data_IF_318946590069
#
_entry.id   IF_318946590069
#
_cell.length_a   1.000
_cell.length_b   1.000
_cell.length_c   1.000
_cell.angle_alpha   90.00
_cell.angle_beta   90.00
_cell.angle_gamma   90.00
#
_symmetry.space_group_name_H-M   'P 1'
#
loop_
_entity.id
_entity.type
_entity.pdbx_description
1 polymer ?
#
# COMPACT_ATOMS: atom_id res chain seq x y z
N UNK A 1 7.04 24.10 -10.10
CA UNK A 1 7.43 22.68 -9.38
C UNK A 1 6.19 21.62 -9.47
N UNK A 2 6.36 20.97 -8.99
CA UNK A 2 5.69 19.31 -9.13
C UNK A 2 5.45 19.33 -7.40
N UNK A 3 4.30 18.52 -7.45
CA UNK A 3 4.15 17.85 -5.66
C UNK A 3 3.58 16.48 -6.14
N UNK A 4 4.60 15.42 -5.11
CA UNK A 4 3.60 13.81 -5.64
C UNK A 4 3.72 13.58 -4.22
N UNK A 5 2.22 13.46 -3.75
CA UNK A 5 1.69 13.03 -2.27
C UNK A 5 1.39 11.54 -2.49
N UNK A 6 1.73 10.48 -1.70
CA UNK A 6 1.36 9.11 -1.59
C UNK A 6 0.87 9.03 -0.20
N UNK A 7 -0.85 8.59 -0.14
CA UNK A 7 -1.02 9.22 1.56
C UNK A 7 -1.99 7.66 1.47
N UNK A 8 -1.22 7.12 2.44
CA UNK A 8 -1.69 5.85 3.40
C UNK A 8 -2.46 6.22 4.72
N UNK A 9 -2.76 5.09 5.48
CA UNK A 9 -4.02 5.40 6.48
C UNK A 9 -3.25 5.87 7.54
N UNK A 10 -1.62 5.82 7.48
CA UNK A 10 -0.65 6.31 9.07
C UNK A 10 -0.18 7.29 8.99
N UNK A 11 0.34 7.47 7.45
CA UNK A 11 1.41 8.14 6.89
C UNK A 11 1.63 8.76 5.25
N UNK A 12 1.73 10.26 5.18
CA UNK A 12 1.74 10.32 3.58
C UNK A 12 3.36 10.69 3.45
N UNK A 13 3.59 10.06 2.39
CA UNK A 13 5.38 10.27 1.42
C UNK A 13 5.29 11.44 0.29
N UNK A 14 5.82 12.31 0.88
CA UNK A 14 5.44 13.60 -0.16
C UNK A 14 7.05 13.73 -0.63
N UNK A 15 7.19 13.86 -2.28
CA UNK A 15 8.03 14.35 -3.05
C UNK A 15 7.78 15.75 -3.87
N UNK A 16 8.88 16.77 -3.84
CA UNK A 16 8.39 17.97 -4.55
C UNK A 16 9.86 18.22 -5.39
N UNK A 17 9.35 18.68 -6.44
CA UNK A 17 10.54 18.41 -7.78
C UNK A 17 10.54 19.84 -8.04
N UNK A 18 11.59 20.72 -7.82
CA UNK A 18 11.61 21.53 -7.96
C UNK A 18 12.42 22.11 -9.87
N UNK A 19 11.70 23.52 -10.32
CA UNK A 19 12.53 23.96 -11.74
C UNK A 19 13.46 23.16 -12.27
N UNK A 20 14.80 23.44 -10.71
CA UNK A 20 16.02 23.27 -11.66
C UNK A 20 16.21 21.75 -10.75
N UNK A 21 15.33 20.78 -10.86
CA UNK A 21 15.25 19.04 -10.81
C UNK A 21 15.81 18.79 -9.29
N UNK A 22 15.83 19.95 -8.36
CA UNK A 22 16.13 19.33 -6.94
C UNK A 22 14.85 18.95 -6.46
N UNK A 23 15.13 17.34 -5.60
CA UNK A 23 13.73 16.76 -5.19
C UNK A 23 14.01 16.98 -3.64
N UNK A 24 12.98 17.39 -2.91
CA UNK A 24 12.66 17.64 -2.07
C UNK A 24 11.82 16.46 -1.37
N UNK A 25 11.66 15.65 -0.21
CA UNK A 25 11.30 14.58 0.80
C UNK A 25 10.71 15.03 1.98
N UNK A 26 9.53 14.54 2.29
CA UNK A 26 8.70 14.68 3.21
C UNK A 26 7.76 13.83 4.07
N UNK A 27 7.54 13.15 5.24
CA UNK A 27 6.99 12.42 5.77
C UNK A 27 6.18 12.98 6.80
N UNK A 28 4.81 13.16 6.71
CA UNK A 28 3.59 13.72 7.41
C UNK A 28 2.35 12.24 7.82
N UNK A 29 1.71 12.52 9.15
CA UNK A 29 0.82 11.77 9.16
C UNK A 29 -0.30 11.79 7.94
N UNK A 30 -0.86 10.48 7.79
CA UNK A 30 -1.52 10.27 6.79
C UNK A 30 -2.88 10.76 6.23
N UNK A 31 -3.23 11.38 4.98
CA UNK A 31 -4.20 12.06 4.95
C UNK A 31 -5.89 11.51 4.21
N UNK A 32 -6.38 10.42 5.44
CA UNK A 32 -6.91 9.63 4.68
C UNK A 32 -8.51 10.22 4.33
N UNK A 33 -8.40 10.33 2.73
CA UNK A 33 -9.85 11.09 2.42
C UNK A 33 -11.45 10.76 2.71
N UNK A 34 -11.28 9.71 3.94
CA UNK A 34 -12.48 9.24 3.99
C UNK A 34 -12.78 10.07 5.58
N UNK A 35 -12.12 10.56 6.41
CA UNK A 35 -11.92 10.60 7.68
C UNK A 35 -11.35 11.50 7.64
N UNK A 36 -10.36 11.91 7.22
CA UNK A 36 -9.42 13.28 7.88
C UNK A 36 -10.24 14.80 7.61
N UNK A 37 -10.55 15.53 8.87
CA UNK A 37 -11.19 16.71 8.92
C UNK A 37 -10.56 18.10 7.90
N UNK A 38 -11.06 18.89 7.68
CA UNK A 38 -9.99 20.20 6.89
C UNK A 38 -9.36 20.75 7.48
N UNK A 39 -9.42 20.82 9.13
CA UNK A 39 -8.80 21.68 10.36
C UNK A 39 -7.21 20.45 10.18
N UNK A 40 -7.15 18.87 9.99
CA UNK A 40 -6.22 18.30 10.48
C UNK A 40 -5.42 18.97 8.89
N UNK A 41 -6.68 18.33 7.87
CA UNK A 41 -5.20 18.61 6.60
C UNK A 41 -4.96 19.99 6.35
N UNK A 42 -5.19 21.32 6.60
CA UNK A 42 -4.89 22.44 6.70
C UNK A 42 -3.64 22.44 7.49
N UNK A 43 -3.61 21.98 8.51
CA UNK A 43 -2.28 21.57 10.03
C UNK A 43 -1.47 20.57 9.40
N UNK A 44 -2.12 19.40 8.82
CA UNK A 44 -0.82 18.97 8.01
C UNK A 44 -0.01 19.90 6.36
N UNK A 45 -0.75 20.50 5.78
CA UNK A 45 -0.17 21.77 5.02
C UNK A 45 0.44 22.92 5.06
N UNK A 46 0.16 23.14 6.61
CA UNK A 46 1.03 24.35 7.00
C UNK A 46 2.31 23.54 7.19
N UNK A 47 2.22 22.30 7.69
CA UNK A 47 3.75 21.88 8.42
C UNK A 47 4.41 21.57 7.33
N UNK A 48 4.06 21.35 6.24
CA UNK A 48 4.79 20.36 4.74
C UNK A 48 4.76 21.42 3.89
N UNK A 49 4.39 22.84 3.80
CA UNK A 49 4.66 23.23 2.78
C UNK A 49 6.12 23.84 3.05
N UNK A 50 6.64 24.52 3.94
CA UNK A 50 7.95 24.95 4.48
C UNK A 50 9.08 24.35 3.94
N UNK A 51 8.70 22.86 3.98
CA UNK A 51 9.79 21.98 3.79
C UNK A 51 9.94 21.42 2.38
N UNK A 52 8.81 21.51 1.81
CA UNK A 52 8.55 21.05 0.01
C UNK A 52 8.80 22.24 -0.89
N UNK A 53 8.66 23.32 -0.24
CA UNK A 53 9.09 24.20 -0.84
C UNK A 53 9.95 25.52 -0.45
N UNK A 54 11.05 25.33 0.31
CA UNK A 54 11.94 26.60 0.87
C UNK A 54 12.87 27.31 -0.12
N UNK A 55 12.62 27.51 -1.46
CA UNK A 55 12.86 28.49 -2.33
C UNK A 55 11.52 29.55 -2.58
N UNK A 56 10.19 29.01 -2.50
CA UNK A 56 9.00 29.60 -2.39
C UNK A 56 8.57 29.64 -4.17
N UNK A 57 8.76 28.59 -4.85
CA UNK A 57 8.41 28.72 -6.13
C UNK A 57 7.00 28.74 -6.10
N UNK A 58 6.40 28.96 -7.31
CA UNK A 58 5.16 27.98 -8.10
C UNK A 58 4.94 27.06 -7.80
N UNK A 59 3.92 26.27 -7.40
CA UNK A 59 3.88 24.99 -7.11
C UNK A 59 2.52 25.08 -8.89
N UNK A 60 2.61 24.14 -9.37
CA UNK A 60 1.91 24.76 -10.57
C UNK A 60 1.34 23.01 -11.12
N UNK A 61 1.79 21.55 -10.22
CA UNK A 61 0.91 20.53 -10.68
C UNK A 61 1.04 19.48 -9.09
N UNK A 62 0.23 18.93 -8.54
CA UNK A 62 0.29 18.07 -7.57
C UNK A 62 -0.66 16.88 -7.88
N UNK A 63 0.24 15.48 -7.59
CA UNK A 63 -0.67 14.20 -7.87
C UNK A 63 -0.20 13.62 -6.69
N UNK A 64 -2.23 13.38 -6.51
CA UNK A 64 -2.11 13.11 -4.85
C UNK A 64 -2.78 11.55 -4.70
N UNK A 65 -2.02 10.99 -4.33
CA UNK A 65 -2.62 9.53 -4.52
C UNK A 65 -2.44 8.89 -2.83
N UNK A 66 -4.51 7.96 -3.14
CA UNK A 66 -4.50 7.66 -1.74
C UNK A 66 -5.36 6.39 -1.68
N UNK A 67 -5.36 5.29 -0.51
CA UNK A 67 -5.85 4.54 -0.33
C UNK A 67 -7.63 5.05 -0.20
N UNK A 68 -8.86 4.03 -1.12
CA UNK A 68 -9.91 4.44 -0.97
C UNK A 68 -10.40 5.37 -2.27
N UNK A 69 -9.62 6.11 -2.45
CA UNK A 69 -9.80 7.12 -3.89
C UNK A 69 -9.98 6.25 -5.11
N UNK A 70 -11.71 6.21 -5.62
CA UNK A 70 -12.03 5.56 -6.44
C UNK A 70 -12.20 7.45 -7.80
N UNK A 71 -10.96 7.51 -8.33
CA UNK A 71 -11.50 8.56 -9.48
C UNK A 71 -11.16 7.80 -10.76
N UNK A 72 -11.75 8.42 -11.78
CA UNK A 72 -11.23 8.12 -13.05
C UNK A 72 -10.10 8.85 -13.63
N UNK A 73 -9.85 9.92 -13.39
CA UNK A 73 -8.84 11.09 -13.43
C UNK A 73 -9.62 12.29 -13.84
N UNK A 74 -10.88 12.71 -14.40
CA UNK A 74 -11.56 13.80 -14.95
C UNK A 74 -12.42 14.12 -13.73
N UNK A 75 -12.43 13.76 -12.82
CA UNK A 75 -13.09 14.58 -11.81
C UNK A 75 -12.73 14.70 -10.12
N UNK A 76 -12.64 15.83 -9.07
CA UNK A 76 -12.56 15.29 -7.66
C UNK A 76 -13.80 14.61 -7.15
N UNK A 77 -12.86 13.78 -6.90
CA UNK A 77 -14.53 12.56 -6.49
C UNK A 77 -14.89 13.10 -4.85
N UNK A 78 -15.54 12.77 -4.38
CA UNK A 78 -16.92 13.46 -3.20
C UNK A 78 -15.74 13.27 -1.93
N UNK A 79 -14.82 12.14 -1.94
CA UNK A 79 -14.27 11.93 -1.09
C UNK A 79 -13.24 12.67 -0.73
N UNK A 80 -13.02 13.53 -1.85
CA UNK A 80 -11.51 14.43 -1.88
C UNK A 80 -11.78 15.89 -1.80
N UNK A 81 -12.94 16.19 -1.77
CA UNK A 81 -13.79 17.89 -1.73
C UNK A 81 -12.95 18.53 -0.74
N UNK A 82 -13.07 18.10 0.64
CA UNK A 82 -12.05 18.96 1.65
C UNK A 82 -10.94 18.97 1.55
N UNK A 83 -10.33 17.74 1.13
CA UNK A 83 -8.71 18.01 0.82
C UNK A 83 -8.64 18.70 -0.49
N UNK A 84 -8.90 18.97 -1.54
CA UNK A 84 -8.88 19.84 -2.60
C UNK A 84 -9.89 21.35 -2.86
N UNK A 85 -10.53 21.26 -1.21
CA UNK A 85 -10.30 22.61 -1.19
C UNK A 85 -9.45 23.33 -0.11
N UNK A 86 -8.85 22.66 0.91
CA UNK A 86 -7.56 23.12 1.06
C UNK A 86 -6.18 22.90 0.76
N UNK A 87 -5.90 21.92 -0.34
CA UNK A 87 -5.00 22.23 -1.16
C UNK A 87 -4.96 23.52 -2.39
N UNK A 88 -6.36 23.92 -3.06
CA UNK A 88 -6.27 25.17 -3.42
C UNK A 88 -6.24 26.18 -2.36
N UNK A 89 -6.40 26.43 -1.67
CA UNK A 89 -6.16 27.62 -0.12
C UNK A 89 -4.75 27.55 -0.15
N UNK A 90 -3.92 26.44 -0.42
CA UNK A 90 -2.57 26.18 0.08
C UNK A 90 -1.78 26.62 -1.58
N UNK A 91 -2.21 25.96 -2.79
CA UNK A 91 -1.40 26.27 -3.95
C UNK A 91 -2.74 26.66 -5.20
N UNK A 92 -3.48 27.72 -5.02
CA UNK A 92 -4.18 28.52 -5.89
C UNK A 92 -3.51 27.87 -7.15
N UNK A 93 -2.54 28.02 -7.46
CA UNK A 93 -2.57 27.60 -9.56
C UNK A 93 -1.93 26.13 -9.48
N UNK A 94 -2.25 25.87 -8.92
CA UNK A 94 -1.72 24.30 -9.20
C UNK A 94 -3.33 23.83 -9.94
N UNK A 95 -2.63 22.52 -10.68
CA UNK A 95 -3.72 21.46 -11.59
C UNK A 95 -3.48 20.43 -10.30
N UNK A 96 -4.37 19.78 -10.06
CA UNK A 96 -4.51 18.59 -9.03
C UNK A 96 -4.99 17.62 -9.77
N UNK A 97 -4.51 16.48 -9.24
CA UNK A 97 -5.05 15.27 -9.64
C UNK A 97 -4.61 13.95 -8.56
N UNK A 98 -6.42 13.74 -8.59
CA UNK A 98 -6.13 12.88 -7.65
C UNK A 98 -6.60 11.11 -8.33
N UNK A 99 -5.81 10.40 -7.41
CA UNK A 99 -5.90 8.99 -8.02
C UNK A 99 -5.81 8.16 -6.83
N UNK A 100 -5.97 6.71 -7.43
CA UNK A 100 -6.02 5.65 -6.22
C UNK A 100 -4.38 5.41 -5.71
N UNK A 101 -3.66 4.44 -4.97
CA UNK A 101 -3.04 3.94 -4.38
C UNK A 101 -2.69 2.69 -5.43
N UNK A 102 -3.84 2.53 -6.14
CA UNK A 102 -3.74 1.31 -7.31
C UNK A 102 -3.44 1.68 -8.30
N UNK A 103 -3.45 2.72 -8.89
CA UNK A 103 -2.62 3.51 -9.95
C UNK A 103 -1.48 4.21 -9.77
N UNK A 104 -1.07 4.83 -8.38
CA UNK A 104 0.32 4.87 -8.05
C UNK A 104 0.90 3.38 -8.14
N UNK A 105 0.82 2.28 -7.83
CA UNK A 105 1.93 1.20 -7.91
C UNK A 105 1.78 1.19 -9.55
N UNK A 106 0.67 1.12 -10.57
CA UNK A 106 0.94 0.84 -11.70
C UNK A 106 1.69 1.45 -12.30
N UNK A 107 1.71 3.04 -12.44
CA UNK A 107 2.69 3.98 -12.76
C UNK A 107 3.69 4.03 -11.87
N UNK A 108 4.44 3.92 -10.72
CA UNK A 108 5.56 3.44 -10.25
C UNK A 108 5.98 2.33 -10.85
N UNK A 109 5.56 1.14 -11.19
CA UNK A 109 6.27 -0.14 -11.33
C UNK A 109 6.13 -0.24 -12.97
N UNK A 110 5.27 0.26 -14.12
CA UNK A 110 5.13 -0.34 -14.95
C UNK A 110 5.49 1.12 -16.03
N UNK A 111 5.87 2.41 -15.13
CA UNK A 111 5.89 3.67 -16.10
C UNK A 111 4.97 3.68 -16.68
N UNK A 112 5.17 4.21 -18.17
CA UNK A 112 4.20 4.42 -19.51
C UNK A 112 3.76 3.24 -20.54
N UNK A 113 4.04 1.97 -19.64
CA UNK A 113 4.12 0.77 -20.55
C UNK A 113 2.93 -0.66 -19.80
N UNK A 114 2.38 -1.11 -20.39
CA UNK A 114 1.62 -2.78 -20.18
C UNK A 114 2.52 -3.28 -19.17
N UNK A 115 1.96 -3.69 -18.01
CA UNK A 115 2.01 -4.72 -17.07
C UNK A 115 1.62 -5.23 -16.09
N UNK A 116 1.86 -5.56 -15.17
CA UNK A 116 0.62 -5.63 -13.74
C UNK A 116 1.34 -5.14 -12.61
N UNK A 117 0.60 -4.62 -11.60
CA UNK A 117 1.14 -3.71 -10.84
C UNK A 117 0.12 -4.57 -9.29
N UNK A 118 1.04 -5.06 -8.26
CA UNK A 118 0.49 -5.45 -7.16
C UNK A 118 0.97 -4.66 -5.92
N UNK A 119 -0.29 -4.81 -5.47
CA UNK A 119 -0.11 -3.58 -3.88
C UNK A 119 0.28 -4.86 -2.70
N UNK A 120 1.17 -5.28 -2.09
CA UNK A 120 1.28 -6.16 -1.09
C UNK A 120 1.98 -5.03 0.18
N UNK A 121 1.06 -4.55 1.26
CA UNK A 121 0.95 -3.96 2.66
C UNK A 121 0.13 -4.75 3.73
N UNK A 122 -0.31 -4.38 4.20
CA UNK A 122 -0.84 -4.47 4.77
C UNK A 122 -2.39 -5.42 4.60
N UNK A 123 -3.21 -4.84 3.66
CA UNK A 123 -3.86 -5.46 2.32
C UNK A 123 -2.59 -5.86 1.43
N UNK A 124 -3.92 -5.96 0.23
CA UNK A 124 -3.59 -6.55 -0.94
C UNK A 124 -4.20 -5.78 -2.27
N UNK A 125 -3.94 -5.73 -3.18
CA UNK A 125 -4.67 -5.34 -4.36
C UNK A 125 -3.60 -5.30 -5.63
N UNK A 126 -4.16 -5.62 -6.71
CA UNK A 126 -3.58 -5.71 -8.44
C UNK A 126 -3.87 -5.66 -9.45
N UNK A 127 -3.48 -5.00 -10.63
CA UNK A 127 -4.32 -4.61 -11.83
C UNK A 127 -3.54 -5.16 -12.56
N UNK A 128 -4.38 -4.92 -13.90
CA UNK A 128 -3.32 -5.30 -15.22
C UNK A 128 -3.76 -3.39 -16.10
N UNK A 129 -2.43 -2.75 -15.86
CA UNK A 129 -1.88 -1.62 -16.82
C UNK A 129 -1.43 -2.08 -17.81
N UNK A 130 -2.68 -0.84 -19.21
CA UNK A 130 -1.88 -0.26 -19.83
C UNK A 130 -0.98 0.51 -20.68
N UNK A 131 -0.13 1.29 -19.73
CA UNK A 131 0.50 2.01 -19.81
C UNK A 131 -0.27 3.89 -19.26
N UNK A 132 -1.55 3.88 -19.51
CA UNK A 132 -2.05 5.06 -18.73
C UNK A 132 -3.28 4.85 -18.27
N UNK A 133 -4.17 3.88 -18.06
CA UNK A 133 -5.13 3.42 -17.51
C UNK A 133 -5.14 1.75 -16.40
N UNK A 134 -5.55 1.93 -15.61
CA UNK A 134 -6.06 0.36 -15.44
C UNK A 134 -7.07 -0.18 -15.87
N UNK A 135 -6.65 -1.16 -16.56
CA UNK A 135 -7.87 -1.71 -17.21
C UNK A 135 -8.86 -3.29 -17.09
N UNK A 136 -7.92 -3.28 -15.98
CA UNK A 136 -8.65 -4.31 -14.99
C UNK A 136 -8.48 -4.59 -13.79
N UNK A 137 -8.49 -4.97 -12.77
CA UNK A 137 -8.93 -5.20 -11.55
C UNK A 137 -9.85 -6.12 -10.80
N UNK A 138 -8.96 -7.28 -10.46
CA UNK A 138 -9.37 -7.97 -9.17
C UNK A 138 -9.44 -8.04 -8.21
N UNK A 139 -10.72 -7.71 -7.55
CA UNK A 139 -10.91 -7.00 -6.44
C UNK A 139 -10.22 -7.90 -5.36
N UNK A 140 -9.43 -7.05 -4.34
CA UNK A 140 -8.87 -7.66 -2.94
C UNK A 140 -9.80 -8.49 -2.14
N UNK A 141 -11.37 -7.39 -2.13
CA UNK A 141 -12.68 -7.70 -0.86
C UNK A 141 -12.02 -7.64 0.70
N UNK A 142 -10.98 -7.11 0.61
CA UNK A 142 -10.76 -6.49 1.99
C UNK A 142 -10.20 -7.46 2.97
N UNK A 143 -9.87 -7.27 4.46
CA UNK A 143 -9.47 -8.35 5.41
C UNK A 143 -10.01 -9.01 5.76
N UNK A 144 -11.49 -9.31 5.60
CA UNK A 144 -12.53 -10.35 5.73
C UNK A 144 -12.52 -11.33 4.32
N UNK A 145 -12.75 -10.69 3.71
CA UNK A 145 -13.26 -11.51 1.99
C UNK A 145 -11.90 -11.71 1.28
N UNK A 146 -10.68 -11.71 1.34
CA UNK A 146 -9.36 -11.58 0.79
C UNK A 146 -8.25 -10.94 1.12
N UNK A 147 -7.57 -9.69 0.56
CA UNK A 147 -6.38 -9.67 0.97
C UNK A 147 -5.48 -10.50 1.07
N UNK A 148 -5.30 -11.84 0.10
CA UNK A 148 -4.27 -12.66 0.13
C UNK A 148 -3.09 -12.06 -0.16
N UNK A 149 -1.79 -12.84 0.16
CA UNK A 149 -0.75 -12.46 0.31
C UNK A 149 -0.08 -10.88 1.26
N UNK A 150 -0.99 -10.36 1.52
CA UNK A 150 -0.99 -9.18 2.80
C UNK A 150 -0.78 -9.78 4.05
N UNK A 151 -0.33 -8.87 4.77
CA UNK A 151 0.20 -8.90 6.25
C UNK A 151 -0.77 -8.85 6.98
N UNK A 152 -2.28 -8.61 6.92
CA UNK A 152 -3.49 -8.53 7.44
C UNK A 152 -3.80 -10.05 7.51
N UNK A 153 -3.75 -10.71 5.79
CA UNK A 153 -4.60 -11.63 5.48
C UNK A 153 -3.38 -13.06 6.71
N UNK A 154 -2.21 -12.40 6.30
CA UNK A 154 -1.39 -13.57 6.99
C UNK A 154 -1.65 -13.81 8.74
N UNK A 155 -1.80 -12.37 9.47
CA UNK A 155 -2.03 -12.23 11.02
C UNK A 155 -3.90 -12.82 11.33
N UNK A 156 -4.83 -12.56 10.21
CA UNK A 156 -5.85 -13.41 10.60
C UNK A 156 -5.77 -14.99 10.24
N UNK A 157 -4.79 -15.28 9.36
CA UNK A 157 -4.40 -16.38 9.67
C UNK A 157 -4.06 -17.41 11.01
N UNK A 158 -3.16 -16.83 11.20
CA UNK A 158 -2.01 -16.94 12.32
C UNK A 158 -3.04 -17.13 13.57
N UNK A 159 -3.80 -16.00 13.74
CA UNK A 159 -4.69 -15.84 15.02
C UNK A 159 -5.70 -16.64 14.93
N UNK A 160 -6.38 -16.91 14.03
CA UNK A 160 -7.46 -18.24 13.75
C UNK A 160 -6.62 -19.47 14.36
N UNK A 161 -5.67 -20.07 14.26
CA UNK A 161 -4.92 -20.92 14.62
C UNK A 161 -4.37 -21.45 16.19
N UNK A 162 -4.20 -20.07 16.37
CA UNK A 162 -3.66 -19.47 18.07
C UNK A 162 -4.69 -19.64 18.88
N UNK A 163 -6.15 -19.06 18.51
CA UNK A 163 -7.05 -19.36 19.06
C UNK A 163 -7.83 -20.44 18.99
N UNK A 164 -7.05 -21.68 18.73
CA UNK A 164 -7.71 -22.72 18.34
C UNK A 164 -6.78 -23.95 18.83
N UNK A 165 -5.28 -23.60 19.39
CA UNK A 165 -4.47 -24.35 19.82
C UNK A 165 -3.63 -24.80 18.42
N UNK A 166 -3.31 -24.69 17.05
CA UNK A 166 -3.04 -24.90 15.99
C UNK A 166 -1.54 -24.71 15.90
N UNK A 167 -1.13 -23.66 16.42
CA UNK A 167 0.18 -22.86 16.15
C UNK A 167 0.73 -23.43 17.49
N UNK A 168 2.19 -24.10 17.09
CA UNK A 168 3.09 -25.22 17.84
C UNK A 168 4.13 -24.62 18.68
N UNK A 169 3.70 -25.35 20.02
CA UNK A 169 5.06 -24.77 21.19
C UNK A 169 6.77 -24.80 20.37
N UNK A 170 7.17 -24.14 21.07
CA UNK A 170 7.27 -22.69 21.95
C UNK A 170 7.17 -21.36 21.35
N UNK A 171 5.97 -21.56 19.88
CA UNK A 171 5.87 -20.23 19.46
C UNK A 171 4.07 -19.21 19.90
N UNK A 172 3.77 -20.88 20.04
CA UNK A 172 2.42 -19.70 21.03
C UNK A 172 2.28 -19.08 22.04
N UNK A 173 3.38 -19.83 23.04
CA UNK A 173 3.91 -19.20 24.46
C UNK A 173 4.55 -18.08 23.95
N UNK A 174 5.78 -17.98 23.05
CA UNK A 174 6.22 -16.46 22.84
C UNK A 174 5.33 -16.00 22.25
N UNK A 175 4.63 -15.84 21.06
CA UNK A 175 3.51 -14.82 20.86
C UNK A 175 2.42 -14.79 22.00
N UNK A 176 1.82 -15.22 22.62
CA UNK A 176 1.03 -15.05 23.92
C UNK A 176 1.30 -14.10 25.10
N UNK A 177 2.83 -14.30 25.33
CA UNK A 177 3.80 -13.42 26.10
C UNK A 177 4.20 -12.10 25.95
N UNK A 178 4.34 -11.89 24.83
CA UNK A 178 4.73 -11.24 23.31
C UNK A 178 3.49 -9.94 23.30
N UNK A 179 2.42 -10.23 22.96
CA UNK A 179 1.05 -9.40 22.97
C UNK A 179 0.33 -9.29 23.56
N UNK A 180 0.25 -10.51 25.28
CA UNK A 180 -0.26 -10.24 26.08
C UNK A 180 -2.13 -10.59 25.55
N UNK A 181 -2.35 -11.27 24.25
CA UNK A 181 -3.01 -11.94 23.48
C UNK A 181 -4.26 -12.80 24.48
N UNK A 182 -5.21 -12.52 24.42
CA UNK A 182 -6.48 -13.78 25.24
C UNK A 182 -7.48 -13.69 23.92
N UNK A 183 -8.43 -14.58 23.89
CA UNK A 183 -9.76 -14.37 23.32
C UNK A 183 -10.15 -12.98 23.24
N UNK A 184 -10.92 -12.26 24.40
CA UNK A 184 -11.58 -11.23 24.73
C UNK A 184 -11.15 -10.10 24.08
N UNK A 185 -9.33 -10.06 23.90
CA UNK A 185 -8.51 -8.92 23.63
C UNK A 185 -8.72 -8.71 21.80
N UNK A 186 -8.65 -10.06 21.32
CA UNK A 186 -8.93 -10.59 19.99
C UNK A 186 -10.31 -10.27 19.61
N UNK A 187 -11.07 -10.64 20.07
CA UNK A 187 -12.41 -10.04 19.58
C UNK A 187 -12.48 -8.28 19.65
N UNK A 188 -12.46 -7.78 21.12
CA UNK A 188 -12.39 -6.04 21.72
C UNK A 188 -11.64 -5.57 19.88
N UNK A 189 -10.70 -6.01 19.29
CA UNK A 189 -9.90 -5.44 18.45
C UNK A 189 -10.73 -5.98 16.88
N UNK A 190 -10.69 -7.05 16.86
CA UNK A 190 -11.13 -7.75 15.19
C UNK A 190 -12.72 -7.36 14.67
N UNK A 191 -13.81 -6.94 16.23
CA UNK A 191 -15.00 -6.79 15.94
C UNK A 191 -15.50 -5.52 16.44
N UNK A 192 -14.71 -5.29 17.73
CA UNK A 192 -15.56 -3.59 18.16
C UNK A 192 -14.40 -2.45 17.76
N UNK A 193 -12.97 -2.68 17.12
CA UNK A 193 -12.05 -2.00 17.31
C UNK A 193 -12.20 -0.98 15.46
N UNK A 194 -11.41 -0.11 15.95
CA UNK A 194 -11.49 0.84 14.29
C UNK A 194 -10.91 0.72 13.36
N UNK A 195 -10.04 -0.43 13.86
CA UNK A 195 -8.64 -0.44 12.61
C UNK A 195 -8.27 -2.24 12.96
N UNK A 196 -9.32 -3.20 12.62
CA UNK A 196 -8.81 -4.55 12.50
C UNK A 196 -7.94 -5.30 11.57
N UNK A 197 -7.86 -4.74 10.27
CA UNK A 197 -6.94 -4.58 9.56
C UNK A 197 -5.42 -4.50 10.25
N UNK A 198 -5.04 -3.32 10.61
CA UNK A 198 -3.96 -2.72 11.33
C UNK A 198 -3.76 -4.08 12.31
N UNK A 199 -4.44 -3.75 13.21
CA UNK A 199 -4.09 -4.72 14.49
C UNK A 199 -4.09 -6.44 13.65
N UNK A 200 -4.75 -7.10 13.26
CA UNK A 200 -3.87 -8.10 12.64
C UNK A 200 -2.56 -8.59 11.60
N UNK A 201 -2.78 -7.18 10.89
CA UNK A 201 -1.50 -7.19 9.96
C UNK A 201 -0.02 -6.71 11.15
N UNK A 202 -0.55 -6.64 12.10
CA UNK A 202 0.65 -5.75 12.92
C UNK A 202 1.47 -7.14 13.25
N UNK A 203 0.77 -8.19 14.09
CA UNK A 203 1.72 -9.52 14.06
C UNK A 203 2.74 -9.73 13.20
N UNK A 204 2.34 -9.21 11.91
CA UNK A 204 3.19 -9.97 10.65
C UNK A 204 4.33 -10.16 10.59
N UNK A 205 5.27 -8.86 11.19
CA UNK A 205 6.89 -8.95 11.65
C UNK A 205 7.21 -10.16 12.18
N UNK A 206 6.58 -10.67 13.43
CA UNK A 206 6.16 -11.55 14.52
C UNK A 206 6.46 -12.77 13.96
N UNK A 207 5.32 -13.19 13.51
CA UNK A 207 5.26 -14.18 12.48
C UNK A 207 6.81 -14.71 11.56
N UNK A 208 6.84 -13.38 10.36
CA UNK A 208 7.76 -13.45 9.69
C UNK A 208 9.04 -13.64 9.98
N UNK A 209 9.53 -13.28 11.71
CA UNK A 209 10.92 -13.30 11.95
C UNK A 209 11.04 -14.61 12.17
N UNK A 210 10.31 -15.88 12.37
CA UNK A 210 10.20 -17.09 12.39
C UNK A 210 10.13 -18.03 11.05
N UNK A 211 10.01 -17.35 9.95
CA UNK A 211 10.16 -18.40 8.45
C UNK A 211 10.84 -19.20 8.41
N UNK A 212 12.49 -19.12 8.85
CA UNK A 212 13.39 -19.76 8.48
C UNK A 212 13.64 -21.04 9.53
N UNK A 213 13.06 -20.73 10.71
CA UNK A 213 13.27 -21.27 12.29
C UNK A 213 11.61 -22.53 12.24
N UNK A 214 10.58 -21.74 12.03
CA UNK A 214 9.52 -22.71 12.32
C UNK A 214 8.84 -23.55 11.05
N UNK A 215 8.75 -24.57 10.83
CA UNK A 215 8.26 -24.83 9.82
C UNK A 215 6.29 -24.78 9.39
N UNK A 216 5.61 -25.01 10.35
CA UNK A 216 4.59 -23.85 10.71
C UNK A 216 4.52 -22.83 10.07
N UNK A 217 5.26 -21.77 10.32
CA UNK A 217 4.96 -20.25 9.92
C UNK A 217 5.68 -20.52 8.56
N UNK A 218 6.83 -21.09 7.88
CA UNK A 218 6.88 -21.08 6.26
C UNK A 218 5.88 -21.57 6.09
N UNK A 219 5.06 -22.85 6.15
CA UNK A 219 3.83 -23.39 5.45
C UNK A 219 2.80 -21.87 5.29
N UNK A 220 2.59 -21.60 6.50
CA UNK A 220 1.39 -20.45 6.26
C UNK A 220 1.53 -19.23 5.47
N UNK A 221 2.97 -18.96 5.79
CA UNK A 221 3.40 -17.57 4.91
C UNK A 221 4.06 -17.88 3.14
N UNK A 222 4.04 -19.19 2.97
CA UNK A 222 4.26 -19.84 1.44
C UNK A 222 2.73 -19.62 0.79
N UNK A 223 1.76 -20.51 1.96
CA UNK A 223 0.24 -20.50 1.44
C UNK A 223 -0.23 -19.16 1.45
N UNK A 224 -0.23 -18.29 1.87
CA UNK A 224 -0.47 -16.89 2.21
C UNK A 224 -0.44 -16.31 0.64
N UNK A 225 1.04 -16.53 0.23
CA UNK A 225 1.10 -15.92 -1.09
C UNK A 225 0.85 -16.24 -2.05
N UNK A 226 0.85 -18.26 -2.30
CA UNK A 226 0.33 -18.66 -3.53
C UNK A 226 -1.15 -18.76 -3.44
N UNK A 227 -1.87 -18.40 -2.35
CA UNK A 227 -3.46 -17.55 -2.52
C UNK A 227 -3.48 -16.76 -3.09
N UNK A 228 -2.95 -15.55 -3.37
CA UNK A 228 -2.50 -14.12 -3.78
C UNK A 228 -2.37 -14.81 -5.47
N UNK A 229 -1.68 -15.96 -5.75
CA UNK A 229 -1.17 -16.21 -7.15
C UNK A 229 -2.36 -16.78 -7.30
N UNK A 230 -3.29 -18.05 -6.82
CA UNK A 230 -4.07 -18.53 -7.61
C UNK A 230 -5.32 -18.12 -7.39
N UNK A 231 -5.68 -16.88 -6.84
CA UNK A 231 -7.40 -16.56 -6.61
C UNK A 231 -7.03 -15.03 -7.43
N UNK A 232 -5.80 -14.34 -7.21
CA UNK A 232 -5.85 -12.53 -7.53
C UNK A 232 -5.10 -12.96 -9.64
N UNK A 233 -3.53 -13.43 -9.42
CA UNK A 233 -2.79 -13.09 -10.25
C UNK A 233 -3.51 -14.12 -11.48
N UNK A 234 -3.37 -15.51 -11.30
CA UNK A 234 -4.01 -16.19 -12.44
C UNK A 234 -5.31 -16.07 -13.36
N UNK A 235 -5.88 -14.45 -12.95
CA UNK A 235 -7.12 -13.70 -13.59
C UNK A 235 -6.78 -13.05 -14.62
N UNK A 236 -5.29 -12.65 -14.64
CA UNK A 236 -4.73 -11.83 -15.92
C UNK A 236 -3.88 -12.39 -16.93
N UNK A 237 -4.06 -11.86 -17.97
CA UNK A 237 -3.20 -12.34 -19.11
C UNK A 237 -1.51 -11.79 -18.83
N UNK A 238 -0.72 -12.54 -17.98
CA UNK A 238 0.55 -11.88 -17.57
C UNK A 238 1.63 -12.74 -18.59
N UNK A 239 1.10 -12.92 -19.55
CA UNK A 239 2.51 -13.62 -20.90
C UNK A 239 2.85 -12.38 -21.64
N UNK A 240 4.08 -12.67 -21.77
CA UNK A 240 4.85 -11.35 -21.68
C UNK A 240 4.82 -10.17 -21.17
N UNK A 241 4.41 -9.69 -20.26
CA UNK A 241 3.73 -8.47 -19.45
C UNK A 241 5.10 -8.58 -18.20
N UNK A 242 5.36 -7.34 -17.92
CA UNK A 242 5.94 -7.23 -16.47
C UNK A 242 5.09 -7.02 -15.16
N UNK A 243 5.49 -7.54 -14.37
CA UNK A 243 4.93 -8.20 -13.28
C UNK A 243 6.41 -7.21 -11.66
N UNK A 244 5.03 -6.20 -11.44
CA UNK A 244 5.84 -5.16 -10.56
C UNK A 244 5.29 -5.51 -9.33
N UNK A 245 5.86 -5.41 -7.97
CA UNK A 245 5.45 -5.70 -6.93
C UNK A 245 5.35 -4.23 -5.81
N UNK A 246 4.97 -3.53 -5.26
CA UNK A 246 5.01 -2.64 -3.91
C UNK A 246 4.51 -2.82 -2.74
N UNK A 247 5.55 -2.98 -1.47
CA UNK A 247 4.82 -2.66 -0.47
C UNK A 247 5.55 -3.37 0.49
N UNK A 248 5.65 -2.75 1.54
CA UNK A 248 6.72 -2.72 2.69
C UNK A 248 6.47 -4.63 3.00
N UNK A 249 5.24 -5.29 3.35
CA UNK A 249 5.75 -6.35 3.22
C UNK A 249 6.11 -7.63 2.25
N UNK A 250 5.80 -7.13 1.16
CA UNK A 250 6.29 -7.72 -0.69
C UNK A 250 8.12 -7.13 0.36
N UNK A 251 8.39 -6.48 0.28
CA UNK A 251 10.24 -6.51 0.32
C UNK A 251 10.47 -7.09 1.63
N UNK A 252 9.76 -6.90 2.60
CA UNK A 252 10.63 -7.59 3.60
C UNK A 252 10.28 -9.68 3.19
N UNK A 253 9.73 -10.21 2.03
CA UNK A 253 9.57 -11.28 1.59
C UNK A 253 10.07 -11.19 0.45
N UNK A 254 10.89 -10.44 -0.33
CA UNK A 254 11.45 -10.87 -1.64
C UNK A 254 11.63 -12.19 -2.15
N UNK A 255 12.78 -12.74 -1.58
CA UNK A 255 13.01 -13.67 -1.77
C UNK A 255 12.21 -15.05 -2.01
N UNK A 256 11.10 -15.24 -0.91
CA UNK A 256 9.84 -15.88 -0.68
C UNK A 256 8.92 -15.76 -2.08
N UNK A 257 8.41 -14.27 -1.96
CA UNK A 257 8.02 -14.16 -3.51
C UNK A 257 8.31 -14.33 -4.73
N UNK A 258 9.47 -14.38 -4.82
CA UNK A 258 10.02 -14.78 -5.74
C UNK A 258 10.24 -15.98 -6.62
N UNK A 259 10.23 -16.73 -5.41
CA UNK A 259 10.47 -18.22 -5.30
C UNK A 259 9.13 -19.10 -5.72
N UNK A 260 7.68 -18.09 -4.65
CA UNK A 260 6.65 -19.03 -4.88
C UNK A 260 6.28 -18.46 -6.12
N UNK A 261 6.50 -16.87 -7.06
CA UNK A 261 6.19 -16.63 -8.19
C UNK A 261 6.65 -17.64 -9.76
N UNK A 262 7.73 -18.36 -8.89
CA UNK A 262 8.27 -19.16 -10.22
C UNK A 262 7.65 -20.44 -10.19
N UNK A 263 6.95 -20.75 -8.87
CA UNK A 263 6.00 -21.98 -9.05
C UNK A 263 4.86 -21.59 -10.14
N UNK A 264 4.25 -20.34 -10.08
CA UNK A 264 3.44 -20.13 -11.31
C UNK A 264 3.59 -19.54 -12.71
N UNK A 265 5.20 -19.94 -12.86
CA UNK A 265 5.63 -19.44 -13.86
C UNK A 265 5.45 -17.88 -14.40
N UNK A 266 5.33 -17.54 -13.26
CA UNK A 266 5.61 -15.96 -13.35
C UNK A 266 6.66 -15.19 -12.50
N UNK A 267 7.19 -14.49 -13.67
CA UNK A 267 8.41 -13.62 -13.31
C UNK A 267 8.38 -12.08 -12.53
N UNK A 268 9.16 -12.14 -11.58
CA UNK A 268 8.28 -10.67 -10.62
C UNK A 268 9.92 -9.67 -11.28
N UNK A 269 9.47 -8.56 -11.91
CA UNK A 269 10.42 -8.11 -12.56
C UNK A 269 10.98 -6.84 -11.61
N UNK A 270 10.47 -6.06 -10.55
CA UNK A 270 10.48 -5.43 -9.10
C UNK A 270 9.76 -5.88 -7.89
N UNK A 271 10.02 -5.77 -6.99
CA UNK A 271 9.82 -5.53 -5.34
C UNK A 271 10.28 -4.52 -5.37
N UNK A 272 9.35 -3.68 -4.74
CA UNK A 272 9.92 -1.87 -3.89
C UNK A 272 9.04 -2.41 -2.79
N UNK A 273 9.92 -1.47 -1.41
CA UNK A 273 9.06 -1.55 -0.49
C UNK A 273 7.87 0.03 -0.58
N UNK A 274 7.70 1.16 -1.69
CA UNK A 274 7.19 2.21 -1.66
C UNK A 274 7.22 2.97 -2.98
N UNK A 275 6.18 3.60 -3.66
CA UNK A 275 6.21 3.39 -4.97
C UNK A 275 6.86 4.97 -5.42
N UNK A 276 7.04 5.47 -4.11
CA UNK A 276 7.17 7.48 -4.81
C UNK A 276 8.28 7.72 -5.10
N UNK A 277 9.27 6.37 -5.39
CA UNK A 277 10.65 7.09 -5.97
C UNK A 277 10.60 6.96 -7.75
N UNK A 278 9.33 5.44 -8.11
CA UNK A 278 8.78 4.98 -9.07
C UNK A 278 7.87 6.30 -9.97
N UNK A 279 7.08 7.26 -8.97
CA UNK A 279 6.54 8.10 -9.38
C UNK A 279 7.20 9.45 -9.22
N UNK A 280 8.23 9.33 -8.59
CA UNK A 280 8.88 10.96 -9.21
C UNK A 280 9.63 10.59 -10.68
N UNK A 281 10.16 9.58 -10.97
CA UNK A 281 10.21 8.99 -12.41
C UNK A 281 9.12 9.00 -13.56
N UNK A 282 8.29 8.59 -13.15
CA UNK A 282 6.78 8.80 -13.74
C UNK A 282 6.56 10.06 -14.33
N UNK A 283 6.66 11.12 -13.24
CA UNK A 283 6.19 12.45 -13.63
C UNK A 283 7.33 13.73 -14.16
N UNK A 284 8.32 12.89 -14.13
CA UNK A 284 9.63 13.84 -14.44
C UNK A 284 9.85 13.16 -15.97
N UNK A 285 10.11 11.88 -16.64
CA UNK A 285 10.41 11.46 -17.78
C UNK A 285 9.31 11.23 -18.45
N UNK A 286 9.31 12.32 -19.39
CA UNK A 286 8.04 12.10 -20.80
C UNK A 286 8.26 11.26 -22.01
#
# INVERSE_FOLDING_TARGET
MIIIAESGATKTDWRSISDNGTIYSLRTPGMNVASATPEFISGVLASAIPELDPSGETVTEIHFYAAGLISDGTNVPDSAKNLDAEFHKAFPEAEIEYASDLLDAARALCGRKPGIAVILGTGSNSCEYDGEKIVKNVRSGGFILGDEGGGACLGKLFMSDFLKGLVPEPLATEFAEKFQVDYLTVVQNVYKGGAPSGYLGSFSPFISSHYNTVPYVKELIDNNFRSLFTRCLSQYDIAGKPVGVVGGFAAAHKETLIRIASEFGVTISEITASPVEGLVKFHTEK
#
